data_IF_749466741094
#
_entry.id   IF_749466741094
#
_cell.length_a   1.000
_cell.length_b   1.000
_cell.length_c   1.000
_cell.angle_alpha   90.00
_cell.angle_beta   90.00
_cell.angle_gamma   90.00
#
_symmetry.space_group_name_H-M   'P 1'
#
loop_
_entity.id
_entity.type
_entity.pdbx_description
1 polymer ?
#
# COMPACT_ATOMS: atom_id res chain seq x y z
N UNK A 1 -19.64 65.46 -20.00
CA UNK A 1 -18.63 65.74 -21.04
C UNK A 1 -17.77 64.87 -20.81
N UNK A 2 -16.69 64.18 -21.63
CA UNK A 2 -15.61 63.21 -21.73
C UNK A 2 -14.58 63.18 -20.70
N UNK A 3 -14.42 62.27 -20.49
CA UNK A 3 -13.49 61.78 -19.72
C UNK A 3 -12.40 60.84 -20.71
N UNK A 4 -12.15 61.13 -21.81
CA UNK A 4 -11.18 60.22 -22.75
C UNK A 4 -9.63 60.10 -21.83
N UNK A 5 -9.41 59.03 -21.21
CA UNK A 5 -7.62 59.00 -20.59
C UNK A 5 -7.80 58.04 -21.93
N UNK A 6 -7.19 58.62 -23.00
CA UNK A 6 -5.74 57.82 -23.50
C UNK A 6 -4.86 57.03 -22.75
N UNK A 7 -4.99 55.82 -22.96
CA UNK A 7 -4.08 55.05 -21.85
C UNK A 7 -3.24 54.62 -23.25
N UNK A 8 -2.08 55.02 -23.20
CA UNK A 8 -0.80 54.96 -23.92
C UNK A 8 -0.45 53.59 -23.91
N UNK A 9 -0.73 52.82 -25.26
CA UNK A 9 -0.37 51.54 -25.33
C UNK A 9 1.37 51.22 -25.02
N UNK A 10 1.43 50.87 -24.11
CA UNK A 10 2.81 50.02 -23.03
C UNK A 10 3.62 49.81 -24.89
N UNK A 11 4.68 50.68 -25.06
CA UNK A 11 5.53 50.34 -26.73
C UNK A 11 6.73 49.34 -26.23
N UNK A 12 6.22 47.58 -26.36
CA UNK A 12 7.77 46.75 -25.69
C UNK A 12 6.65 45.92 -25.46
N UNK A 13 7.54 44.29 -25.14
CA UNK A 13 7.08 43.08 -25.22
C UNK A 13 6.36 43.12 -23.49
N UNK A 14 4.91 42.97 -23.28
CA UNK A 14 4.32 42.89 -22.01
C UNK A 14 5.09 42.27 -21.19
N UNK A 15 5.25 42.78 -19.71
CA UNK A 15 5.88 42.30 -18.63
C UNK A 15 4.78 41.40 -18.33
N UNK A 16 5.91 39.94 -17.97
CA UNK A 16 5.31 38.75 -17.30
C UNK A 16 4.75 39.25 -15.73
N UNK A 17 3.71 38.78 -15.46
CA UNK A 17 2.79 38.99 -14.31
C UNK A 17 4.27 38.30 -12.84
N UNK A 18 4.21 39.34 -11.63
CA UNK A 18 4.99 39.03 -10.74
C UNK A 18 5.11 37.35 -10.26
N UNK A 19 3.73 36.30 -10.25
CA UNK A 19 3.61 35.43 -10.60
C UNK A 19 3.95 34.67 -11.10
N UNK A 20 4.09 34.58 -12.21
CA UNK A 20 4.75 33.65 -13.55
C UNK A 20 6.11 34.12 -13.57
N UNK A 21 6.56 35.08 -12.93
CA UNK A 21 8.62 35.34 -12.73
C UNK A 21 8.71 34.25 -12.22
N UNK A 22 10.15 33.60 -12.41
CA UNK A 22 10.95 32.85 -12.16
C UNK A 22 12.38 33.75 -11.89
N UNK A 23 12.51 33.36 -10.95
CA UNK A 23 13.50 34.43 -10.26
C UNK A 23 14.59 33.76 -9.09
N UNK A 24 14.45 32.63 -8.78
CA UNK A 24 15.14 31.47 -8.10
C UNK A 24 15.96 30.11 -9.38
N UNK A 25 17.04 30.21 -9.32
CA UNK A 25 17.66 28.98 -10.29
C UNK A 25 18.47 28.13 -9.45
N UNK A 26 18.20 26.74 -10.20
CA UNK A 26 18.87 25.56 -9.30
C UNK A 26 19.58 24.91 -10.46
N UNK A 27 21.18 25.10 -10.85
CA UNK A 27 22.02 24.58 -11.42
C UNK A 27 21.94 23.03 -10.79
N UNK A 28 22.22 22.04 -12.00
CA UNK A 28 22.67 21.26 -11.99
C UNK A 28 23.43 20.92 -12.91
N UNK A 29 24.56 19.17 -12.79
CA UNK A 29 25.48 19.05 -13.81
C UNK A 29 25.05 17.45 -14.19
N UNK A 30 25.23 17.30 -15.22
CA UNK A 30 24.81 15.96 -15.82
C UNK A 30 26.34 15.47 -16.30
N UNK A 31 26.27 14.16 -16.63
CA UNK A 31 26.84 13.07 -17.50
C UNK A 31 26.39 13.32 -18.81
N UNK A 32 27.49 13.55 -19.79
CA UNK A 32 26.87 13.68 -21.54
C UNK A 32 26.42 12.46 -21.68
N UNK A 33 25.71 11.11 -21.72
CA UNK A 33 24.62 10.32 -21.65
C UNK A 33 22.98 10.88 -20.87
N UNK A 34 23.50 11.16 -19.68
CA UNK A 34 22.02 11.97 -19.11
C UNK A 34 21.54 13.27 -19.60
N UNK A 35 22.61 13.83 -19.63
CA UNK A 35 21.90 14.85 -20.70
C UNK A 35 21.40 14.29 -21.94
N UNK A 36 21.89 13.75 -22.84
CA UNK A 36 21.06 13.54 -24.19
C UNK A 36 20.11 12.72 -23.91
N UNK A 37 19.90 11.95 -22.75
CA UNK A 37 18.83 11.07 -22.23
C UNK A 37 17.77 12.57 -22.08
N UNK A 38 18.00 13.22 -21.23
CA UNK A 38 17.38 14.35 -21.15
C UNK A 38 16.83 15.35 -21.82
N UNK A 39 17.56 15.65 -22.91
CA UNK A 39 17.05 15.82 -24.08
C UNK A 39 16.34 15.48 -24.75
N UNK A 40 16.01 13.81 -25.23
CA UNK A 40 15.69 13.30 -26.09
C UNK A 40 14.14 13.43 -25.41
N UNK A 41 14.18 13.48 -24.09
CA UNK A 41 12.99 12.93 -23.39
C UNK A 41 11.82 14.27 -23.60
N UNK A 42 12.37 15.62 -23.14
CA UNK A 42 12.02 17.01 -23.50
C UNK A 42 11.31 17.36 -24.78
N UNK A 43 12.44 16.94 -25.45
CA UNK A 43 12.01 16.69 -27.50
C UNK A 43 10.33 15.69 -27.63
N UNK A 44 10.51 14.51 -27.47
CA UNK A 44 9.77 13.58 -27.08
C UNK A 44 7.95 14.39 -26.39
N UNK A 45 8.40 15.22 -24.86
CA UNK A 45 7.44 16.00 -24.25
C UNK A 45 7.25 17.46 -25.33
N UNK A 46 7.81 17.85 -26.70
CA UNK A 46 7.92 18.81 -27.04
C UNK A 46 7.55 20.14 -25.89
N UNK A 47 8.50 20.15 -24.85
CA UNK A 47 8.64 21.35 -24.40
C UNK A 47 10.25 21.48 -24.09
N UNK A 48 10.59 22.72 -23.47
CA UNK A 48 12.29 22.69 -23.48
C UNK A 48 12.14 21.93 -22.00
N UNK A 49 13.79 21.88 -22.12
CA UNK A 49 14.84 20.87 -21.91
C UNK A 49 14.51 21.62 -20.09
N UNK A 50 14.45 22.99 -19.47
CA UNK A 50 14.62 23.68 -18.47
C UNK A 50 12.70 23.24 -17.98
N UNK A 51 11.71 23.23 -18.53
CA UNK A 51 10.39 23.04 -18.12
C UNK A 51 10.29 21.69 -18.09
N UNK A 52 10.77 20.64 -18.98
CA UNK A 52 10.71 19.27 -18.60
C UNK A 52 11.43 18.86 -17.13
N UNK A 53 12.57 19.17 -17.47
CA UNK A 53 13.40 19.38 -15.42
C UNK A 53 12.52 19.61 -14.55
N UNK A 54 12.01 20.76 -14.64
CA UNK A 54 10.87 21.24 -13.86
C UNK A 54 9.93 20.87 -13.18
N UNK A 55 8.88 20.35 -13.95
CA UNK A 55 8.04 19.49 -14.46
C UNK A 55 8.26 18.51 -13.52
N UNK A 56 9.39 17.78 -13.97
CA UNK A 56 9.60 15.96 -13.54
C UNK A 56 9.81 16.07 -12.21
N UNK A 57 10.44 17.36 -11.93
CA UNK A 57 11.17 17.51 -10.45
C UNK A 57 9.89 17.45 -9.03
N UNK A 58 8.86 18.31 -9.74
CA UNK A 58 7.77 18.27 -8.87
C UNK A 58 6.46 16.93 -9.01
N UNK A 59 6.63 16.37 -10.06
CA UNK A 59 6.13 15.56 -10.51
C UNK A 59 6.85 13.76 -9.40
N UNK A 60 8.44 13.76 -9.92
CA UNK A 60 8.77 13.04 -8.81
C UNK A 60 8.58 12.83 -7.62
N UNK A 61 7.97 11.15 -7.62
CA UNK A 61 7.60 11.04 -6.01
C UNK A 61 8.70 10.83 -4.92
N UNK A 62 9.52 11.05 -4.62
CA UNK A 62 10.95 10.87 -3.64
C UNK A 62 10.09 10.40 -2.23
N UNK A 63 9.51 9.30 -2.39
CA UNK A 63 9.54 8.22 -1.25
C UNK A 63 10.08 8.80 -0.31
N UNK A 64 10.90 9.19 0.68
CA UNK A 64 11.30 8.70 2.27
C UNK A 64 11.17 7.54 2.83
N UNK A 65 12.46 6.74 3.22
CA UNK A 65 12.27 5.30 3.76
C UNK A 65 11.28 5.82 4.63
N UNK A 66 10.85 4.71 5.30
CA UNK A 66 9.97 4.26 6.24
C UNK A 66 10.73 5.05 7.55
N UNK A 67 10.01 5.90 8.10
CA UNK A 67 10.42 6.78 9.50
C UNK A 67 10.67 5.23 10.46
N UNK A 68 11.78 5.26 11.65
CA UNK A 68 11.95 4.40 12.15
C UNK A 68 10.44 4.16 13.14
N UNK A 69 9.86 5.12 13.59
CA UNK A 69 8.31 4.98 14.28
C UNK A 69 7.39 4.21 13.21
N UNK A 70 7.23 4.16 11.60
CA UNK A 70 6.58 3.57 11.15
C UNK A 70 7.04 2.01 10.80
N UNK A 71 8.11 2.07 10.84
CA UNK A 71 8.80 0.31 10.88
C UNK A 71 8.40 -0.31 12.24
N UNK A 72 8.63 0.38 13.72
CA UNK A 72 7.89 0.13 14.48
C UNK A 72 6.54 -0.34 14.54
N UNK A 73 6.06 0.48 13.80
CA UNK A 73 4.18 0.24 14.04
C UNK A 73 4.70 -1.21 13.05
N UNK A 74 4.68 -1.10 12.17
CA UNK A 74 5.04 -1.95 10.75
C UNK A 74 4.85 -3.79 11.04
N UNK A 75 5.91 -3.81 11.95
CA UNK A 75 6.79 -4.92 12.89
C UNK A 75 5.34 -5.30 14.09
N UNK A 76 4.85 -4.38 14.36
CA UNK A 76 3.69 -4.41 15.63
C UNK A 76 2.20 -4.98 15.25
N UNK A 77 2.43 -5.05 13.64
CA UNK A 77 1.02 -5.17 13.02
C UNK A 77 1.48 -6.22 12.47
N UNK A 78 2.62 -7.04 11.79
CA UNK A 78 2.95 -7.96 11.82
C UNK A 78 2.58 -9.25 12.99
N UNK A 79 3.12 -8.90 14.10
CA UNK A 79 2.99 -9.54 15.42
C UNK A 79 1.72 -9.72 15.95
N UNK A 80 0.72 -8.60 15.78
CA UNK A 80 -0.35 -9.13 15.87
C UNK A 80 -1.34 -9.70 14.35
N UNK A 81 -0.79 -9.79 14.10
CA UNK A 81 -1.42 -10.84 12.39
C UNK A 81 -0.90 -12.41 12.81
N UNK A 82 0.74 -12.65 13.11
CA UNK A 82 0.60 -13.91 13.53
C UNK A 82 -0.40 -13.98 14.57
N UNK A 83 -0.31 -13.45 16.00
CA UNK A 83 -1.17 -14.08 17.21
C UNK A 83 -2.03 -14.14 16.93
N UNK A 84 -3.08 -13.31 15.68
CA UNK A 84 -4.46 -13.65 15.41
C UNK A 84 -4.56 -15.21 14.60
N UNK A 85 -3.40 -15.43 13.48
CA UNK A 85 -3.08 -16.74 13.23
C UNK A 85 -3.54 -17.97 14.27
N UNK A 86 -2.11 -17.52 14.86
CA UNK A 86 -2.17 -18.82 15.83
C UNK A 86 -3.08 -19.09 16.91
N UNK A 87 -4.29 -18.12 16.87
CA UNK A 87 -5.32 -17.97 18.28
C UNK A 87 -6.28 -18.90 17.41
N UNK A 88 -6.39 -18.36 15.95
CA UNK A 88 -7.67 -19.11 14.60
C UNK A 88 -7.16 -20.71 15.19
N UNK A 89 -6.04 -20.97 14.71
CA UNK A 89 -5.35 -22.52 14.68
C UNK A 89 -5.79 -22.77 15.95
N UNK A 90 -5.44 -22.67 16.95
CA UNK A 90 -6.08 -23.11 18.34
C UNK A 90 -7.38 -23.06 18.61
N UNK A 91 -8.39 -21.98 17.81
CA UNK A 91 -9.79 -22.57 17.94
C UNK A 91 -10.45 -23.52 17.38
N UNK A 92 -9.82 -23.58 16.35
CA UNK A 92 -9.76 -24.76 15.25
C UNK A 92 -9.36 -26.38 15.72
N UNK A 93 -8.60 -25.87 16.49
CA UNK A 93 -7.72 -27.34 16.85
C UNK A 93 -9.15 -27.69 18.33
N UNK A 94 -8.82 -27.26 19.21
CA UNK A 94 -9.71 -27.12 20.57
C UNK A 94 -11.23 -27.34 20.46
N UNK A 95 -11.92 -27.46 19.11
CA UNK A 95 -12.86 -27.23 18.39
C UNK A 95 -13.22 -29.09 17.90
N UNK A 96 -12.02 -29.24 17.45
CA UNK A 96 -12.15 -30.13 17.29
C UNK A 96 -11.67 -31.49 18.21
N UNK A 97 -10.97 -31.26 19.51
CA UNK A 97 -10.76 -32.12 20.34
C UNK A 97 -12.14 -32.42 20.93
N UNK A 98 -13.02 -31.26 21.68
CA UNK A 98 -13.98 -31.68 21.89
C UNK A 98 -15.03 -32.33 20.91
N UNK A 99 -15.30 -32.12 19.48
CA UNK A 99 -16.11 -33.08 19.41
C UNK A 99 -16.02 -34.71 19.27
N UNK A 100 -14.16 -34.84 19.38
CA UNK A 100 -13.28 -36.62 19.11
C UNK A 100 -13.53 -36.73 20.65
N UNK A 101 -14.13 -36.12 21.52
CA UNK A 101 -13.87 -36.18 23.01
C UNK A 101 -15.70 -36.68 23.09
N UNK A 102 -16.38 -36.51 22.25
CA UNK A 102 -18.05 -36.71 22.76
C UNK A 102 -17.77 -37.82 21.40
N UNK A 103 -17.34 -37.81 20.35
CA UNK A 103 -17.91 -39.48 19.23
C UNK A 103 -17.09 -40.20 20.22
N UNK A 104 -16.23 -40.92 20.85
CA UNK A 104 -15.22 -41.25 21.68
C UNK A 104 -16.62 -42.04 22.88
N UNK A 105 -16.97 -40.85 23.30
CA UNK A 105 -18.00 -41.53 24.29
C UNK A 105 -19.12 -42.63 24.18
N UNK A 106 -19.62 -41.56 22.75
CA UNK A 106 -20.73 -42.52 22.21
C UNK A 106 -20.50 -43.77 21.80
N UNK A 107 -19.01 -43.94 21.38
CA UNK A 107 -18.27 -45.30 20.55
C UNK A 107 -18.40 -45.93 22.09
N UNK A 108 -18.08 -45.75 22.69
CA UNK A 108 -17.46 -46.20 24.24
C UNK A 108 -19.34 -47.10 24.34
N UNK A 109 -20.35 -46.29 24.75
CA UNK A 109 -21.76 -46.63 24.95
C UNK A 109 -22.02 -47.64 24.38
N UNK A 110 -22.31 -47.46 22.40
CA UNK A 110 -22.48 -48.32 21.49
C UNK A 110 -21.70 -49.27 22.09
N UNK A 111 -20.78 -49.73 22.21
CA UNK A 111 -19.67 -51.03 22.45
C UNK A 111 -20.43 -51.74 23.88
N UNK A 112 -20.80 -51.08 24.70
CA UNK A 112 -21.34 -51.68 25.51
C UNK A 112 -22.50 -52.05 25.20
N UNK A 113 -23.77 -51.44 24.60
CA UNK A 113 -24.61 -51.92 24.04
C UNK A 113 -24.89 -53.13 23.50
N UNK A 114 -23.61 -53.02 22.73
CA UNK A 114 -23.59 -54.01 21.24
C UNK A 114 -23.08 -55.85 22.57
N UNK A 115 -22.22 -55.26 23.45
CA UNK A 115 -21.74 -56.07 24.27
C UNK A 115 -22.91 -56.95 25.53
N UNK A 116 -23.59 -56.14 25.54
CA UNK A 116 -24.54 -56.52 26.43
C UNK A 116 -26.01 -57.03 25.39
N UNK A 117 -26.26 -56.99 24.71
CA UNK A 117 -27.12 -57.79 23.49
C UNK A 117 -26.27 -59.07 22.69
N UNK A 118 -24.60 -58.85 22.76
CA UNK A 118 -24.02 -60.18 22.49
C UNK A 118 -24.38 -61.39 23.92
N UNK A 119 -24.24 -61.07 24.96
CA UNK A 119 -24.49 -61.59 26.45
C UNK A 119 -25.40 -62.18 26.12
N UNK A 120 -26.88 -61.55 26.24
CA UNK A 120 -28.09 -62.09 26.08
C UNK A 120 -28.53 -62.65 25.09
N UNK A 121 -27.52 -62.59 23.62
CA UNK A 121 -28.14 -63.88 22.78
C UNK A 121 -27.37 -65.05 23.37
N UNK A 122 -26.07 -64.99 23.42
CA UNK A 122 -25.49 -66.56 24.35
C UNK A 122 -26.09 -67.14 25.47
N UNK A 123 -27.05 -66.84 25.85
CA UNK A 123 -27.94 -66.74 27.30
C UNK A 123 -29.06 -67.77 26.92
N UNK A 124 -29.91 -66.97 25.70
CA UNK A 124 -30.88 -67.73 24.80
C UNK A 124 -30.74 -68.99 23.97
N UNK A 125 -29.62 -69.28 23.68
CA UNK A 125 -28.97 -70.67 23.41
C UNK A 125 -28.74 -71.71 24.09
#
# INVERSE_FOLDING_TARGET
MLKNKTKTKPRGRPQVSTLKRLTKSVTVKFSKPDYEMLRRRSKNANCTLAEYIRDAAFDARIVAKHSTEDAAIIRNLTGMANNLNQLTKLSHQTGFYRTKNIVMELLVKLKEVLSDYKATERRCR
#
